data_IF_045692964322
#
_entry.id   IF_045692964322
#
_cell.length_a   1.000
_cell.length_b   1.000
_cell.length_c   1.000
_cell.angle_alpha   90.00
_cell.angle_beta   90.00
_cell.angle_gamma   90.00
#
_symmetry.space_group_name_H-M   'P 1'
#
loop_
_entity.id
_entity.type
_entity.pdbx_description
1 polymer ?
#
# COMPACT_ATOMS: atom_id res chain seq x y z
N UNK A 1 11.53 9.82 -22.85
CA UNK A 1 10.97 9.02 -21.20
C UNK A 1 10.10 7.82 -20.96
N UNK A 2 10.72 6.71 -20.42
CA UNK A 2 9.83 5.12 -20.36
C UNK A 2 8.46 5.83 -19.90
N UNK A 3 7.62 6.15 -19.73
CA UNK A 3 6.51 6.01 -18.83
C UNK A 3 6.48 5.30 -17.86
N UNK A 4 7.08 5.12 -16.43
CA UNK A 4 6.41 3.69 -15.48
C UNK A 4 5.27 3.96 -15.17
N UNK A 5 5.39 2.82 -15.00
CA UNK A 5 3.75 1.93 -14.81
C UNK A 5 3.30 2.39 -13.56
N UNK A 6 1.88 3.42 -13.12
CA UNK A 6 1.35 3.13 -11.80
C UNK A 6 1.64 2.02 -10.88
N UNK A 7 1.35 1.01 -11.32
CA UNK A 7 1.45 -0.57 -10.41
C UNK A 7 3.03 -0.14 -10.05
N UNK A 8 3.98 -0.06 -10.58
CA UNK A 8 5.84 -0.32 -10.12
C UNK A 8 5.64 0.36 -9.02
N UNK A 9 5.35 2.52 -8.99
CA UNK A 9 4.61 3.10 -7.98
C UNK A 9 4.09 2.20 -6.77
N UNK A 10 3.05 1.63 -7.38
CA UNK A 10 2.37 0.76 -5.84
C UNK A 10 3.06 0.15 -5.41
N UNK A 11 4.11 -0.72 -6.33
CA UNK A 11 5.23 -1.54 -5.68
C UNK A 11 6.33 -1.17 -4.72
N UNK A 12 6.74 -0.29 -5.23
CA UNK A 12 7.74 0.82 -3.93
C UNK A 12 6.89 1.26 -3.24
N UNK A 13 5.66 1.81 -2.97
CA UNK A 13 4.62 2.41 -2.03
C UNK A 13 4.60 1.03 -0.96
N UNK A 14 4.45 -0.40 -1.35
CA UNK A 14 4.53 -1.66 -0.66
C UNK A 14 5.76 -1.77 0.43
N UNK A 15 7.34 -1.84 -0.55
CA UNK A 15 8.28 -2.10 0.13
C UNK A 15 8.31 -1.35 1.09
N UNK A 16 8.58 -0.18 0.71
CA UNK A 16 8.48 1.08 1.52
C UNK A 16 8.02 0.92 2.69
N UNK A 17 6.46 0.92 2.77
CA UNK A 17 5.73 0.42 3.91
C UNK A 17 6.15 -0.61 4.55
N UNK A 18 6.45 -1.74 4.35
CA UNK A 18 7.08 -2.85 5.06
C UNK A 18 8.52 -2.88 5.50
N UNK A 19 9.27 -2.08 4.81
CA UNK A 19 10.63 -1.27 5.53
C UNK A 19 10.54 -0.45 6.31
N UNK A 20 9.41 0.52 6.13
CA UNK A 20 9.24 1.94 7.40
C UNK A 20 8.45 1.27 8.28
N UNK A 21 8.09 0.14 8.62
CA UNK A 21 6.63 -0.64 9.99
C UNK A 21 8.24 -1.65 10.71
N UNK A 22 8.92 -2.64 9.39
CA UNK A 22 10.17 -3.05 10.35
C UNK A 22 11.02 -2.07 10.99
N UNK A 23 11.25 -0.94 10.35
CA UNK A 23 12.71 -0.25 11.10
C UNK A 23 11.78 0.51 12.53
N UNK A 24 10.51 0.59 12.65
CA UNK A 24 9.66 1.42 13.72
C UNK A 24 9.10 0.70 14.58
N UNK A 25 8.68 -0.79 14.42
CA UNK A 25 8.39 -1.98 15.42
C UNK A 25 9.31 -2.66 15.51
N UNK A 26 10.43 -2.75 15.13
CA UNK A 26 11.65 -3.63 14.93
C UNK A 26 12.08 -3.97 16.16
N UNK A 27 11.57 -3.42 17.46
CA UNK A 27 11.79 -3.47 18.98
C UNK A 27 10.53 -4.35 19.56
N UNK A 28 9.54 -4.14 18.99
CA UNK A 28 8.42 -4.96 18.53
C UNK A 28 8.33 -5.68 18.98
N UNK A 29 8.79 -6.70 17.07
CA UNK A 29 9.22 -7.57 16.72
C UNK A 29 10.36 -8.24 17.19
N UNK A 30 10.96 -7.81 17.85
CA UNK A 30 12.14 -8.49 18.46
C UNK A 30 11.86 -8.98 20.01
N UNK A 31 10.78 -8.50 20.78
CA UNK A 31 10.06 -8.82 21.59
C UNK A 31 9.20 -9.92 21.71
N UNK A 32 8.25 -10.04 20.46
CA UNK A 32 7.45 -10.91 19.75
C UNK A 32 8.15 -12.32 19.63
N UNK A 33 9.88 -12.51 18.86
CA UNK A 33 10.91 -13.33 18.76
C UNK A 33 11.23 -13.83 20.22
N UNK A 34 11.02 -12.97 21.19
CA UNK A 34 12.11 -13.74 22.25
C UNK A 34 10.90 -14.15 23.18
N UNK A 35 9.70 -13.57 22.80
CA UNK A 35 8.53 -14.26 23.21
C UNK A 35 7.50 -15.35 23.03
N UNK A 36 6.40 -15.62 22.86
CA UNK A 36 5.41 -16.01 22.06
C UNK A 36 5.11 -15.78 20.92
N UNK A 37 5.61 -16.58 19.57
CA UNK A 37 5.03 -15.94 17.83
C UNK A 37 3.90 -16.30 17.77
N UNK A 38 3.38 -16.81 18.07
CA UNK A 38 1.80 -17.67 18.08
C UNK A 38 0.89 -16.94 18.74
N UNK A 39 -0.22 -16.56 18.58
CA UNK A 39 -1.34 -15.87 19.29
C UNK A 39 -0.92 -14.61 19.58
N UNK A 40 0.00 -13.53 19.09
CA UNK A 40 0.72 -12.84 19.58
C UNK A 40 0.36 -11.36 19.19
N UNK A 41 -0.23 -11.38 18.78
CA UNK A 41 -0.75 -9.70 18.19
C UNK A 41 -2.71 -9.69 18.45
N UNK A 42 -2.87 -9.05 19.56
CA UNK A 42 -3.62 -8.17 19.95
C UNK A 42 -4.82 -7.96 18.97
N UNK A 43 -5.72 -7.09 19.23
CA UNK A 43 -7.04 -6.30 18.29
C UNK A 43 -6.11 -4.98 18.66
N UNK A 44 -5.42 -4.97 19.34
CA UNK A 44 -5.10 -3.00 19.35
C UNK A 44 -3.91 -3.12 20.04
N UNK A 45 -2.91 -1.83 19.59
CA UNK A 45 -1.69 -1.63 20.41
C UNK A 45 -0.74 -1.84 19.42
N UNK A 46 0.63 -1.80 19.58
CA UNK A 46 1.84 -2.18 18.83
C UNK A 46 1.92 -2.64 17.89
N UNK A 47 1.83 -4.31 18.39
CA UNK A 47 2.13 -5.90 18.10
C UNK A 47 0.79 -5.67 16.74
N UNK A 48 -0.66 -5.02 17.28
CA UNK A 48 -1.20 -4.83 16.05
C UNK A 48 -1.02 -4.56 15.18
N UNK A 49 -0.78 -3.06 15.42
CA UNK A 49 -0.34 -1.57 14.38
C UNK A 49 1.14 -2.27 13.46
N UNK A 50 2.22 -2.99 13.94
CA UNK A 50 3.06 -3.62 13.62
C UNK A 50 3.16 -4.72 12.34
N UNK A 51 1.34 -5.33 13.14
CA UNK A 51 1.20 -6.64 12.34
C UNK A 51 0.78 -6.18 10.59
N UNK A 52 0.06 -5.22 11.14
CA UNK A 52 -1.19 -4.46 10.15
C UNK A 52 0.00 -3.82 8.77
N UNK A 53 1.02 -3.05 9.33
CA UNK A 53 2.37 -2.41 8.64
C UNK A 53 3.05 -4.05 7.72
N UNK A 54 3.15 -5.28 8.45
CA UNK A 54 3.71 -6.36 7.60
C UNK A 54 2.94 -7.21 6.66
N UNK A 55 1.61 -6.99 6.74
CA UNK A 55 0.68 -7.30 6.11
C UNK A 55 0.14 -6.76 4.58
N UNK A 56 -0.13 -5.36 5.42
CA UNK A 56 -0.64 -4.28 4.09
C UNK A 56 0.83 -4.55 3.02
N UNK A 57 2.14 -4.39 3.64
CA UNK A 57 3.14 -4.05 2.64
C UNK A 57 2.72 -5.19 1.06
N UNK A 58 2.78 -6.46 1.43
CA UNK A 58 2.77 -7.59 0.34
C UNK A 58 1.63 -7.44 -0.29
N UNK A 59 0.33 -6.85 0.43
CA UNK A 59 -1.35 -6.69 -0.29
C UNK A 59 -0.79 -5.49 -1.20
N UNK A 60 -0.41 -4.46 -1.07
CA UNK A 60 0.39 -3.23 -1.23
C UNK A 60 1.29 -3.72 -2.69
N UNK A 61 2.16 -4.42 -2.48
CA UNK A 61 2.90 -4.88 -3.62
C UNK A 61 2.10 -5.71 -4.72
N UNK A 62 1.71 -6.67 -4.37
CA UNK A 62 0.74 -7.89 -5.36
C UNK A 62 -0.12 -6.61 -5.89
N UNK A 63 -1.20 -6.03 -5.20
CA UNK A 63 -1.99 -4.69 -5.86
C UNK A 63 -1.41 -4.07 -7.16
N UNK A 64 -0.18 -3.74 -6.75
CA UNK A 64 1.17 -3.24 -7.88
C UNK A 64 1.67 -4.08 -9.04
N UNK A 65 1.57 -5.11 -9.04
CA UNK A 65 1.69 -6.26 -9.68
C UNK A 65 0.59 -6.56 -10.97
N UNK A 66 -0.50 -6.92 -9.80
CA UNK A 66 -1.65 -7.09 -10.72
C UNK A 66 -1.88 -5.58 -11.72
N UNK A 67 -2.00 -4.29 -11.32
CA UNK A 67 -2.09 -3.44 -11.80
C UNK A 67 -1.23 -3.15 -12.78
N UNK A 68 0.24 -3.39 -12.71
CA UNK A 68 0.69 -3.61 -13.38
C UNK A 68 0.73 -4.22 -14.86
N UNK A 69 -0.12 -5.62 -14.61
CA UNK A 69 -0.49 -6.51 -15.49
C UNK A 69 -1.59 -5.84 -16.29
N UNK A 70 -2.41 -4.99 -15.81
CA UNK A 70 -3.93 -4.14 -16.30
C UNK A 70 -2.95 -3.37 -17.14
N UNK A 71 -2.10 -2.32 -16.89
CA UNK A 71 -1.54 -1.41 -17.64
C UNK A 71 -0.73 -1.80 -18.78
N UNK A 72 -0.05 -3.44 -18.59
CA UNK A 72 0.25 -3.67 -20.09
C UNK A 72 -0.88 -4.06 -21.26
N UNK A 73 -1.78 -4.57 -20.92
CA UNK A 73 -2.60 -5.19 -21.23
C UNK A 73 -4.12 -4.34 -21.34
N UNK A 74 -3.84 -3.17 -21.51
CA UNK A 74 -4.88 -1.87 -21.93
C UNK A 74 -5.89 -2.35 -21.14
N UNK A 75 -5.97 -2.77 -19.92
CA UNK A 75 -7.23 -3.29 -19.21
C UNK A 75 -7.70 -2.01 -18.00
N UNK A 76 -8.64 -1.17 -19.30
CA UNK A 76 -9.15 0.52 -18.94
C UNK A 76 -9.96 -0.13 -17.98
N UNK A 77 -11.29 -0.98 -17.69
CA UNK A 77 -11.93 -1.23 -16.47
C UNK A 77 -11.08 -1.25 -14.92
N UNK A 78 -10.28 -2.40 -15.04
CA UNK A 78 -9.22 -2.67 -13.88
C UNK A 78 -8.65 -1.80 -13.54
N UNK A 79 -8.17 -0.72 -14.41
CA UNK A 79 -7.07 0.56 -14.06
C UNK A 79 -7.93 1.43 -13.32
N UNK A 80 -9.62 1.85 -13.41
CA UNK A 80 -10.18 2.84 -13.08
C UNK A 80 -10.66 2.66 -12.07
N UNK A 81 -11.15 1.08 -11.71
CA UNK A 81 -11.41 0.74 -10.40
C UNK A 81 -10.21 0.60 -9.26
N UNK A 82 -9.05 0.20 -9.79
CA UNK A 82 -7.95 0.54 -8.82
C UNK A 82 -7.68 1.89 -8.83
N UNK A 83 -7.96 2.69 -9.64
CA UNK A 83 -7.73 4.05 -9.32
C UNK A 83 -9.13 4.64 -8.45
N UNK A 84 -10.10 4.55 -8.36
CA UNK A 84 -10.97 4.80 -7.71
C UNK A 84 -10.08 4.61 -5.96
N UNK A 85 -10.53 3.13 -5.89
CA UNK A 85 -10.59 2.29 -4.54
C UNK A 85 -9.06 3.19 -3.96
N UNK A 86 -7.87 3.64 -4.60
CA UNK A 86 -6.74 3.78 -4.48
C UNK A 86 -6.73 5.31 -4.14
N UNK A 87 -7.67 6.00 -4.35
CA UNK A 87 -7.85 7.36 -4.20
C UNK A 87 -8.98 7.57 -3.00
N UNK A 88 -10.08 6.99 -3.06
CA UNK A 88 -10.74 6.71 -1.79
C UNK A 88 -10.24 6.41 -0.81
N UNK A 89 -9.38 5.30 -0.59
CA UNK A 89 -8.58 4.84 0.60
C UNK A 89 -7.14 6.16 1.07
N UNK A 90 -6.99 6.48 -0.05
CA UNK A 90 -6.56 7.52 0.25
C UNK A 90 -6.44 9.05 0.99
N UNK A 91 -7.76 9.32 0.19
CA UNK A 91 -8.39 10.18 0.99
C UNK A 91 -8.59 10.49 2.26
N UNK A 92 -9.09 9.00 2.65
CA UNK A 92 -9.78 8.70 4.01
C UNK A 92 -9.09 8.52 4.64
N UNK A 93 -7.65 7.86 4.28
CA UNK A 93 -6.25 7.80 5.34
C UNK A 93 -5.75 9.49 5.22
N UNK A 94 -5.59 9.83 4.11
CA UNK A 94 -5.01 11.16 4.75
C UNK A 94 -5.66 12.53 5.19
N UNK A 95 -7.33 12.38 5.48
CA UNK A 95 -7.48 13.01 6.69
C UNK A 95 -7.82 12.54 7.93
N UNK A 96 -7.42 11.07 7.97
CA UNK A 96 -7.07 10.94 9.19
C UNK A 96 -5.76 10.76 9.78
N UNK A 97 -4.74 10.39 8.97
CA UNK A 97 -3.64 10.55 9.16
C UNK A 97 -3.08 11.64 8.11
N UNK A 98 -2.91 12.91 8.22
CA UNK A 98 -2.01 13.56 6.95
C UNK A 98 -0.14 13.15 6.81
N UNK A 99 0.18 13.06 8.31
CA UNK A 99 1.67 12.69 8.08
C UNK A 99 1.89 11.19 7.83
N UNK A 100 1.64 10.41 6.81
CA UNK A 100 1.37 9.05 6.51
C UNK A 100 1.92 8.88 4.96
N UNK A 101 1.51 7.51 4.88
CA UNK A 101 1.65 7.47 3.45
C UNK A 101 0.14 7.27 2.48
N UNK A 102 -0.82 7.87 3.45
CA UNK A 102 -1.85 7.89 1.92
C UNK A 102 -1.81 8.63 1.32
N UNK A 103 -0.96 10.14 1.28
CA UNK A 103 -0.96 10.97 0.52
C UNK A 103 -0.42 10.40 -1.24
N UNK A 104 0.45 9.85 -0.81
CA UNK A 104 1.25 9.09 -1.84
C UNK A 104 -0.22 8.01 -2.76
N UNK A 105 -1.09 7.52 -2.31
CA UNK A 105 -2.46 6.63 -2.67
C UNK A 105 -3.23 7.54 -3.35
N UNK A 106 -3.45 8.77 -2.95
CA UNK A 106 -4.52 9.86 -3.53
C UNK A 106 -3.56 10.15 -4.70
N UNK A 107 -2.49 10.90 -4.78
CA UNK A 107 -1.36 10.70 -5.91
C UNK A 107 -1.50 9.72 -7.25
N UNK A 108 -1.18 8.59 -6.75
CA UNK A 108 -1.12 7.18 -7.73
C UNK A 108 -2.76 6.83 -8.13
N UNK A 109 -3.22 6.82 -7.65
CA UNK A 109 -5.35 6.76 -7.98
C UNK A 109 -6.04 7.91 -9.03
N UNK A 110 -5.48 9.31 -8.72
CA UNK A 110 -6.13 10.59 -9.52
C UNK A 110 -5.28 9.90 -11.05
N UNK A 111 -3.84 9.95 -10.71
CA UNK A 111 -2.68 9.72 -12.04
C UNK A 111 -3.58 8.11 -13.25
N UNK A 112 -3.90 7.50 -12.01
CA UNK A 112 -5.13 6.24 -12.63
C UNK A 112 -6.30 7.01 -13.55
N UNK A 113 -7.26 6.90 -12.65
CA UNK A 113 -8.24 8.16 -13.16
C UNK A 113 -8.04 8.61 -14.28
N UNK A 114 -7.17 9.74 -14.07
CA UNK A 114 -7.04 10.46 -15.37
C UNK A 114 -6.30 9.85 -16.46
N UNK A 115 -5.85 8.93 -16.61
CA UNK A 115 -5.17 8.21 -17.68
C UNK A 115 -6.18 7.06 -18.22
N UNK A 116 -7.47 6.82 -17.38
CA UNK A 116 -8.59 5.70 -17.92
C UNK A 116 -9.27 6.57 -18.59
N UNK A 117 -9.22 8.11 -18.14
CA UNK A 117 -10.16 8.91 -19.22
C UNK A 117 -10.12 9.16 -20.30
N UNK A 118 -8.56 8.97 -20.97
CA UNK A 118 -7.86 9.70 -22.01
C UNK A 118 -7.76 8.53 -22.89
N UNK A 119 -7.79 6.96 -22.51
CA UNK A 119 -7.79 5.97 -23.50
C UNK A 119 -9.24 5.17 -23.69
#
# INVERSE_FOLDING_TARGET
>A
MKRHAVGHWLQIVGVGHGAIGAVIYRDVFADMVRGDLLNSVPDRGDRAAAFWFMVAAPALWMGGRLLRSAEEHKDIPAQRAAGVVLTAVGVTGTAAMPKSGFPALVGLGGLLLRRSLRG
#
